data_IF_137324174037
#
_entry.id   IF_137324174037
#
_cell.length_a   1.000
_cell.length_b   1.000
_cell.length_c   1.000
_cell.angle_alpha   90.00
_cell.angle_beta   90.00
_cell.angle_gamma   90.00
#
_symmetry.space_group_name_H-M   'P 1'
#
loop_
_entity.id
_entity.type
_entity.pdbx_description
1 polymer ?
#
# COMPACT_ATOMS: atom_id res chain seq x y z
N UNK A 1 18.20 7.58 -17.74
CA UNK A 1 16.33 8.04 -17.31
C UNK A 1 16.36 9.43 -16.12
N UNK A 2 17.13 9.39 -15.35
CA UNK A 2 17.03 10.67 -14.55
C UNK A 2 17.50 11.56 -15.15
N UNK A 3 18.61 11.48 -16.12
CA UNK A 3 19.15 12.38 -17.61
C UNK A 3 18.34 12.69 -18.39
N UNK A 4 17.31 12.18 -18.72
CA UNK A 4 15.94 12.37 -19.37
C UNK A 4 14.55 12.77 -18.84
N UNK A 5 14.68 13.25 -17.49
CA UNK A 5 13.60 14.21 -17.16
C UNK A 5 12.89 13.07 -16.70
N UNK A 6 13.09 11.53 -16.31
CA UNK A 6 12.49 10.62 -16.17
C UNK A 6 12.59 10.17 -14.29
N UNK A 7 11.82 10.22 -13.12
CA UNK A 7 11.79 9.82 -11.84
C UNK A 7 13.06 8.86 -11.52
N UNK A 8 13.81 7.88 -12.59
CA UNK A 8 14.88 6.97 -11.94
C UNK A 8 13.90 5.43 -12.04
N UNK A 9 12.78 5.41 -12.29
CA UNK A 9 12.25 4.00 -12.13
C UNK A 9 10.91 3.98 -13.02
N UNK A 10 10.70 2.94 -13.58
CA UNK A 10 10.65 1.78 -13.80
C UNK A 10 11.25 0.87 -14.70
N UNK A 11 12.20 0.03 -13.91
CA UNK A 11 12.28 -1.04 -15.30
C UNK A 11 11.06 -2.38 -14.88
N UNK A 12 10.71 -2.18 -13.52
CA UNK A 12 9.49 -3.10 -13.46
C UNK A 12 8.47 -3.02 -13.88
N UNK A 13 8.03 -1.58 -14.45
CA UNK A 13 6.63 -1.73 -15.26
C UNK A 13 6.88 -2.13 -17.10
N UNK A 14 8.34 -1.99 -16.94
CA UNK A 14 8.21 -2.71 -18.75
C UNK A 14 8.48 -3.89 -18.52
N UNK A 15 9.35 -4.75 -17.49
CA UNK A 15 9.09 -6.56 -17.53
C UNK A 15 7.32 -7.12 -17.21
N UNK A 16 6.45 -6.06 -16.50
CA UNK A 16 5.25 -6.13 -15.66
C UNK A 16 4.33 -6.32 -17.22
N UNK A 17 4.92 -5.27 -17.71
CA UNK A 17 3.60 -5.21 -19.45
C UNK A 17 4.47 -6.27 -20.36
N UNK A 18 5.40 -6.72 -20.66
CA UNK A 18 5.64 -7.83 -21.23
C UNK A 18 5.58 -8.81 -20.73
N UNK A 19 4.71 -9.57 -19.70
CA UNK A 19 4.55 -10.94 -18.82
C UNK A 19 3.00 -10.34 -18.84
N UNK A 20 2.07 -9.77 -18.02
CA UNK A 20 1.15 -9.48 -17.85
C UNK A 20 -0.14 -8.58 -18.61
N UNK A 21 0.74 -8.03 -20.10
CA UNK A 21 -0.58 -7.31 -20.86
C UNK A 21 -1.29 -8.28 -21.27
N UNK A 22 -2.53 -8.08 -21.69
CA UNK A 22 -3.94 -8.65 -22.24
C UNK A 22 -4.31 -8.02 -23.35
N UNK A 23 -4.68 -8.45 -24.14
CA UNK A 23 -5.57 -8.14 -25.39
C UNK A 23 -6.98 -7.52 -25.04
N UNK A 24 -7.26 -8.09 -24.14
CA UNK A 24 -9.42 -8.10 -23.67
C UNK A 24 -9.23 -7.62 -22.22
N UNK A 25 -7.87 -7.65 -21.19
CA UNK A 25 -8.55 -7.43 -19.85
C UNK A 25 -7.55 -6.05 -19.20
N UNK A 26 -8.01 -5.59 -18.76
CA UNK A 26 -6.86 -4.20 -17.97
C UNK A 26 -6.74 -5.25 -16.15
N UNK A 27 -5.46 -5.08 -16.24
CA UNK A 27 -4.47 -6.12 -15.34
C UNK A 27 -4.10 -4.85 -14.20
N UNK A 28 -4.51 -5.09 -13.22
CA UNK A 28 -3.85 -4.22 -11.81
C UNK A 28 -2.67 -4.73 -11.35
N UNK A 29 -1.37 -4.56 -11.02
CA UNK A 29 -0.07 -5.13 -10.80
C UNK A 29 0.12 -4.31 -9.18
N UNK A 30 -0.46 -4.86 -7.98
CA UNK A 30 0.28 -4.28 -6.80
C UNK A 30 1.37 -4.89 -6.30
N UNK A 31 2.51 -4.54 -6.47
CA UNK A 31 3.80 -4.42 -5.35
C UNK A 31 3.65 -4.22 -3.70
N UNK A 32 3.75 -5.00 -2.98
CA UNK A 32 3.15 -4.42 -1.57
C UNK A 32 4.66 -5.03 -0.67
N UNK A 33 5.52 -4.01 -1.17
CA UNK A 33 6.68 -3.92 -0.46
C UNK A 33 6.93 -2.89 1.19
N UNK A 34 8.04 -2.36 1.02
CA UNK A 34 8.00 -1.22 2.65
C UNK A 34 6.80 -0.17 1.86
N UNK A 35 7.37 0.18 0.91
CA UNK A 35 5.93 1.29 0.10
C UNK A 35 4.93 0.68 -1.10
N UNK A 36 3.86 0.62 -1.19
CA UNK A 36 3.03 -0.36 -1.83
C UNK A 36 2.75 1.12 -3.11
N UNK A 37 3.24 0.17 -4.26
CA UNK A 37 3.12 0.63 -5.98
C UNK A 37 2.23 -0.54 -6.50
N UNK A 38 1.80 0.43 -7.94
CA UNK A 38 0.64 -0.35 -8.51
C UNK A 38 1.58 0.20 -9.90
N UNK A 39 1.26 -0.69 -10.98
CA UNK A 39 0.80 -0.49 -12.09
C UNK A 39 -0.32 -0.64 -12.89
N UNK A 40 -0.65 0.02 -13.89
CA UNK A 40 -2.10 -0.46 -14.73
C UNK A 40 -2.06 -0.49 -16.09
N UNK A 41 -2.04 -1.61 -16.26
CA UNK A 41 -2.25 -2.25 -18.00
C UNK A 41 -3.48 -2.34 -18.42
N UNK A 42 -4.09 -1.26 -19.21
CA UNK A 42 -5.36 -1.67 -19.86
C UNK A 42 -4.86 -2.58 -21.07
N UNK A 43 -6.70 -2.97 -21.33
CA UNK A 43 -6.33 -3.86 -22.74
C UNK A 43 -5.95 -3.18 -24.07
N UNK A 44 -5.23 -4.55 -24.77
CA UNK A 44 -4.18 -3.73 -25.89
C UNK A 44 -3.49 -2.82 -25.57
N UNK A 45 -3.27 -2.18 -24.41
CA UNK A 45 -1.95 -1.47 -24.30
C UNK A 45 -0.63 -1.01 -24.85
N UNK A 46 -0.10 -0.19 -25.13
CA UNK A 46 1.19 0.10 -25.42
C UNK A 46 2.49 0.21 -24.46
N UNK A 47 3.43 -0.18 -24.95
CA UNK A 47 4.59 0.20 -23.48
C UNK A 47 3.99 1.80 -23.01
N UNK A 48 4.07 3.11 -23.93
CA UNK A 48 3.57 3.75 -23.56
C UNK A 48 2.56 4.54 -22.91
N UNK A 49 1.92 3.88 -22.73
CA UNK A 49 0.18 3.64 -22.20
C UNK A 49 -0.34 3.65 -20.85
N UNK A 50 1.49 2.43 -20.36
CA UNK A 50 1.61 1.77 -19.22
C UNK A 50 1.63 3.35 -17.88
N UNK A 51 1.07 3.66 -16.85
CA UNK A 51 1.11 4.00 -15.90
C UNK A 51 1.30 3.57 -14.43
N UNK A 52 2.37 3.52 -13.52
CA UNK A 52 2.62 3.64 -12.27
C UNK A 52 2.72 4.68 -11.09
N UNK A 53 2.62 4.31 -10.37
CA UNK A 53 2.83 4.67 -9.05
C UNK A 53 2.84 4.72 -7.73
N UNK A 54 3.15 5.03 -6.74
CA UNK A 54 3.27 4.62 -5.16
C UNK A 54 1.25 4.91 -4.89
N UNK A 55 1.01 3.64 -4.05
CA UNK A 55 -0.29 4.20 -3.52
C UNK A 55 -0.31 4.58 -1.79
N UNK A 56 0.97 4.10 -1.60
CA UNK A 56 0.76 4.66 0.19
C UNK A 56 1.86 3.93 0.50
N UNK A 57 1.79 4.12 2.36
CA UNK A 57 2.45 3.16 2.74
C UNK A 57 2.19 1.13 2.55
N UNK A 58 3.12 0.68 2.16
CA UNK A 58 2.79 -0.92 2.17
C UNK A 58 2.91 -1.22 3.73
N UNK A 59 4.35 -2.24 3.57
CA UNK A 59 4.50 -3.03 5.39
C UNK A 59 5.08 -1.93 6.08
N UNK A 60 5.49 -0.67 6.04
CA UNK A 60 6.61 0.15 6.71
C UNK A 60 5.65 0.37 7.57
N UNK A 61 4.59 1.14 7.82
CA UNK A 61 3.60 1.30 8.82
C UNK A 61 3.55 0.23 9.61
N UNK A 62 3.00 -0.71 9.36
CA UNK A 62 2.54 -2.23 9.67
C UNK A 62 4.08 -2.72 10.87
N UNK A 63 5.08 -2.83 10.20
CA UNK A 63 6.10 -3.37 10.34
C UNK A 63 6.44 -2.65 11.51
N UNK A 64 6.48 -1.10 11.46
CA UNK A 64 7.09 -0.11 12.40
C UNK A 64 6.01 0.02 13.42
N UNK A 65 4.46 -0.18 13.58
CA UNK A 65 3.94 -0.15 14.49
C UNK A 65 3.78 -2.08 15.51
N UNK A 66 4.21 -2.57 14.72
CA UNK A 66 4.34 -4.02 14.97
C UNK A 66 5.85 -4.22 16.24
N UNK A 67 6.89 -3.67 15.63
CA UNK A 67 7.87 -3.64 16.28
C UNK A 67 7.72 -2.66 17.51
N UNK A 68 7.51 -1.38 17.69
CA UNK A 68 6.89 -0.58 18.84
C UNK A 68 5.81 -1.44 19.63
N UNK A 69 4.55 -2.44 19.18
CA UNK A 69 4.16 -2.95 20.13
C UNK A 69 4.88 -4.49 20.69
N UNK A 70 5.72 -4.66 20.50
CA UNK A 70 6.63 -5.56 20.77
C UNK A 70 7.80 -5.39 21.58
N UNK A 71 8.03 -4.55 21.70
CA UNK A 71 9.36 -3.48 22.45
C UNK A 71 10.82 -3.88 21.58
N UNK A 72 10.65 -4.29 20.55
CA UNK A 72 11.49 -4.52 19.36
C UNK A 72 11.84 -6.04 19.26
N UNK A 73 11.18 -6.85 19.88
CA UNK A 73 11.38 -8.43 19.74
C UNK A 73 10.78 -9.12 18.20
N UNK A 74 9.88 -8.13 17.72
CA UNK A 74 9.56 -8.51 16.37
C UNK A 74 9.63 -7.52 15.44
N UNK A 75 9.49 -7.87 13.84
CA UNK A 75 10.35 -6.80 13.15
C UNK A 75 8.53 -6.62 12.09
N UNK A 76 7.98 -7.49 12.01
CA UNK A 76 6.84 -7.74 11.46
C UNK A 76 5.69 -8.46 12.16
N UNK A 77 4.72 -8.44 11.35
CA UNK A 77 3.29 -9.24 11.91
C UNK A 77 3.32 -10.42 11.06
N UNK A 78 3.76 -11.89 11.66
CA UNK A 78 3.85 -12.63 10.38
C UNK A 78 2.19 -13.37 9.56
N UNK A 79 2.22 -13.56 8.64
CA UNK A 79 1.23 -13.82 8.22
C UNK A 79 -0.42 -12.79 8.17
N UNK A 80 0.59 -11.47 9.10
CA UNK A 80 -0.86 -11.05 9.61
C UNK A 80 -1.79 -11.71 10.66
N UNK A 81 -1.58 -12.58 11.70
CA UNK A 81 -1.81 -13.35 12.41
C UNK A 81 -2.49 -12.56 13.57
N UNK A 82 -1.57 -11.12 14.01
CA UNK A 82 -2.26 -10.12 15.15
C UNK A 82 -3.05 -9.57 15.01
N UNK A 83 -3.26 -9.08 13.77
CA UNK A 83 -3.62 -8.09 12.61
C UNK A 83 -5.38 -9.01 13.01
N UNK A 84 -5.17 -10.42 12.53
CA UNK A 84 -6.62 -10.93 12.48
C UNK A 84 -7.16 -10.86 13.66
N UNK A 85 -7.16 -10.80 14.93
CA UNK A 85 -7.41 -11.10 16.12
C UNK A 85 -7.93 -9.61 16.83
N UNK A 86 -7.79 -8.60 16.13
CA UNK A 86 -8.65 -7.32 16.22
C UNK A 86 -9.64 -6.77 15.46
N UNK A 87 -9.91 -5.74 15.60
CA UNK A 87 -10.63 -4.93 14.96
C UNK A 87 -10.39 -3.76 14.42
N UNK A 88 -11.02 -3.27 13.35
CA UNK A 88 -10.49 -1.97 12.96
C UNK A 88 -11.18 -1.04 13.47
N UNK A 89 -10.60 -0.21 14.38
CA UNK A 89 -10.73 1.11 14.74
C UNK A 89 -11.24 2.37 13.83
N UNK A 90 -12.29 2.62 13.70
CA UNK A 90 -13.21 3.74 12.55
C UNK A 90 -12.43 5.22 12.42
N UNK A 91 -12.69 5.27 13.58
CA UNK A 91 -11.93 6.98 13.87
C UNK A 91 -10.43 7.21 13.59
N UNK A 92 -9.66 5.86 13.67
CA UNK A 92 -8.21 5.71 13.35
C UNK A 92 -8.25 5.94 11.64
N UNK A 93 -8.93 5.21 11.27
CA UNK A 93 -9.11 4.75 9.65
C UNK A 93 -9.17 5.86 9.15
N UNK A 94 -10.62 6.54 9.64
CA UNK A 94 -10.64 7.81 9.08
C UNK A 94 -9.79 8.95 8.93
N UNK A 95 -9.29 8.82 10.31
CA UNK A 95 -8.16 10.21 10.30
C UNK A 95 -6.75 9.80 9.50
N UNK A 96 -6.40 8.23 9.04
CA UNK A 96 -5.57 7.51 8.12
C UNK A 96 -5.76 8.07 6.82
N UNK A 97 -7.15 7.69 6.36
CA UNK A 97 -7.61 8.09 5.19
C UNK A 97 -7.85 9.59 4.65
N UNK A 98 -7.34 10.65 5.83
CA UNK A 98 -7.41 11.88 5.27
C UNK A 98 -6.10 12.29 4.87
N UNK A 99 -4.97 11.12 4.76
CA UNK A 99 -3.79 11.52 4.34
C UNK A 99 -3.91 12.59 3.12
N UNK A 100 -2.68 13.57 3.15
CA UNK A 100 -2.67 14.33 2.03
C UNK A 100 -1.92 13.56 0.66
N UNK A 101 -1.57 12.84 0.99
CA UNK A 101 -0.86 11.90 -0.03
C UNK A 101 -1.38 11.20 -0.94
N UNK A 102 -2.41 10.96 -0.17
CA UNK A 102 -3.69 9.87 -0.89
C UNK A 102 -4.48 10.63 -1.88
N UNK A 103 -5.02 11.88 -2.09
CA UNK A 103 -5.57 13.14 -2.73
C UNK A 103 -4.53 13.27 -3.92
N UNK A 104 -3.42 13.33 -3.82
CA UNK A 104 -2.21 13.54 -4.99
C UNK A 104 -2.35 12.77 -6.24
N UNK A 105 -2.48 13.33 -7.36
CA UNK A 105 -2.74 13.06 -8.60
C UNK A 105 -1.09 11.89 -9.32
N UNK A 106 -1.02 11.20 -9.49
CA UNK A 106 -0.22 10.30 -10.35
C UNK A 106 0.30 11.03 -11.71
N UNK A 107 1.78 11.28 -11.69
CA UNK A 107 2.37 10.77 -10.90
C UNK A 107 3.08 11.06 -9.78
N UNK A 108 2.68 9.97 -8.74
CA UNK A 108 3.13 10.84 -7.27
C UNK A 108 4.34 9.21 -6.94
N UNK A 109 5.33 9.53 -6.00
CA UNK A 109 5.98 8.98 -5.01
C UNK A 109 6.48 9.37 -3.70
N UNK A 110 6.13 8.52 -3.00
CA UNK A 110 6.37 8.36 -1.13
C UNK A 110 7.44 7.21 -0.90
N UNK A 111 7.75 7.93 0.66
CA UNK A 111 8.74 7.41 0.86
C UNK A 111 9.08 6.73 2.12
N UNK A 112 10.10 6.64 2.68
CA UNK A 112 10.27 6.53 4.32
C UNK A 112 10.68 8.00 5.42
N UNK A 113 10.76 9.09 4.15
CA UNK A 113 10.40 10.87 4.55
C UNK A 113 9.16 11.03 4.58
N UNK A 114 8.16 10.84 4.55
CA UNK A 114 6.60 10.36 4.64
C UNK A 114 6.15 9.67 5.51
N UNK A 115 6.11 8.30 5.76
CA UNK A 115 5.79 7.03 6.31
C UNK A 115 6.80 6.81 7.45
N UNK A 116 7.55 7.34 7.63
CA UNK A 116 8.95 7.21 8.72
C UNK A 116 8.04 7.28 10.16
N UNK A 117 9.26 7.93 11.30
CA UNK A 117 8.90 7.13 12.66
C UNK A 117 7.64 8.45 12.68
N UNK A 118 7.85 9.71 11.84
CA UNK A 118 6.87 11.15 12.16
C UNK A 118 5.62 10.37 12.92
N UNK A 119 5.26 9.51 11.54
CA UNK A 119 3.99 9.17 10.94
C UNK A 119 3.50 8.45 11.84
N UNK A 120 4.54 6.93 12.21
CA UNK A 120 4.06 6.18 13.74
C UNK A 120 3.49 6.40 14.50
N UNK A 121 4.92 7.32 14.91
CA UNK A 121 4.56 8.19 16.19
C UNK A 121 3.39 8.83 16.31
N UNK A 122 2.86 9.79 15.20
CA UNK A 122 1.34 10.09 15.54
C UNK A 122 0.50 8.95 16.13
N UNK A 123 0.41 7.28 14.83
CA UNK A 123 -0.35 6.85 15.19
C UNK A 123 -0.44 6.22 16.45
N UNK A 124 0.53 5.90 17.11
CA UNK A 124 0.99 5.37 18.35
C UNK A 124 0.41 6.35 19.76
N UNK A 125 0.65 7.67 19.57
CA UNK A 125 0.24 8.86 20.24
C UNK A 125 -1.10 8.71 19.95
N UNK A 126 -2.13 8.70 18.82
CA UNK A 126 -3.33 8.14 19.05
C UNK A 126 -3.65 7.23 20.07
N UNK A 127 -3.34 6.41 19.15
CA UNK A 127 -3.81 4.94 19.79
C UNK A 127 -3.77 4.67 21.17
N UNK A 128 -2.58 5.14 21.84
CA UNK A 128 -2.60 5.59 23.67
C UNK A 128 -3.72 6.46 24.17
N UNK A 129 -3.84 7.66 23.37
CA UNK A 129 -4.88 8.34 23.99
C UNK A 129 -6.63 7.78 23.73
N UNK A 130 -6.28 7.32 22.36
CA UNK A 130 -7.79 6.38 22.79
C UNK A 130 -7.75 5.27 23.50
N UNK A 131 -6.61 4.68 24.16
CA UNK A 131 -7.00 3.61 24.77
C UNK A 131 -7.52 2.01 23.48
N UNK A 132 -6.54 2.22 22.34
CA UNK A 132 -6.87 1.36 21.59
C UNK A 132 -5.91 0.00 21.94
N UNK A 133 -6.59 -1.23 21.82
CA UNK A 133 -5.87 -2.30 22.17
C UNK A 133 -4.46 -2.72 20.99
N UNK A 134 -3.07 -3.39 21.02
CA UNK A 134 -2.47 -3.12 20.51
C UNK A 134 -2.90 -4.27 18.72
N UNK A 135 -3.92 -5.27 19.22
CA UNK A 135 -4.59 -5.84 17.98
C UNK A 135 -5.39 -4.97 17.17
N UNK A 136 -6.46 -4.12 18.12
CA UNK A 136 -6.92 -3.07 17.16
C UNK A 136 -5.98 -2.03 16.54
N UNK A 137 -5.28 -2.10 16.76
CA UNK A 137 -4.20 -0.82 16.10
C UNK A 137 -3.51 -1.84 14.91
N UNK A 138 -2.76 -2.73 15.25
CA UNK A 138 -2.34 -3.54 13.82
C UNK A 138 -3.61 -3.60 13.18
N UNK A 139 -4.96 -4.09 13.73
CA UNK A 139 -6.01 -4.37 12.35
C UNK A 139 -6.68 -2.98 11.88
N UNK A 140 -6.33 -2.02 12.61
CA UNK A 140 -6.20 -0.34 11.90
C UNK A 140 -5.23 -0.08 10.46
N UNK A 141 -4.23 -0.51 10.97
CA UNK A 141 -2.94 0.11 10.08
C UNK A 141 -2.81 -0.77 8.95
N UNK A 142 -3.25 -2.44 8.98
CA UNK A 142 -3.49 -2.92 8.33
C UNK A 142 -4.78 -2.68 7.01
N UNK A 143 -5.98 -2.40 7.55
CA UNK A 143 -6.90 -2.34 6.64
C UNK A 143 -6.39 -0.97 5.98
N UNK A 144 -6.14 0.36 6.42
CA UNK A 144 -5.38 2.04 6.32
C UNK A 144 -4.41 0.84 4.77
N UNK A 145 -3.84 0.57 4.96
CA UNK A 145 -2.87 -0.19 4.04
C UNK A 145 -3.90 -0.76 2.40
N UNK A 146 -4.88 -1.59 2.68
CA UNK A 146 -6.01 -2.21 1.97
C UNK A 146 -6.24 -0.97 1.04
N UNK A 147 -7.01 -0.11 2.11
CA UNK A 147 -7.62 1.03 1.75
C UNK A 147 -7.06 2.09 1.00
N UNK A 148 -5.38 2.31 1.24
CA UNK A 148 -4.85 3.30 0.24
C UNK A 148 -4.67 2.33 -1.08
N UNK A 149 -4.53 0.87 -1.63
CA UNK A 149 -4.43 0.31 -2.18
C UNK A 149 -5.64 0.61 -3.16
N UNK A 150 -7.01 0.16 -2.82
CA UNK A 150 -8.22 0.63 -2.93
C UNK A 150 -8.83 1.80 -4.00
N UNK A 151 -8.49 3.00 -2.93
CA UNK A 151 -8.48 4.19 -3.16
C UNK A 151 -7.82 4.89 -4.40
N UNK A 152 -6.54 4.42 -4.09
CA UNK A 152 -5.41 4.37 -5.73
C UNK A 152 -6.26 3.81 -6.87
N UNK A 153 -6.82 2.56 -6.69
CA UNK A 153 -7.87 1.48 -7.91
C UNK A 153 -8.92 2.59 -7.98
N UNK A 154 -9.53 3.01 -7.57
CA UNK A 154 -10.80 3.85 -7.69
C UNK A 154 -10.87 4.63 -8.49
N UNK A 155 -10.12 5.85 -7.69
CA UNK A 155 -9.84 7.13 -8.18
C UNK A 155 -8.95 7.54 -9.04
N UNK A 156 -7.92 6.87 -9.72
CA UNK A 156 -6.92 7.08 -10.43
C UNK A 156 -6.90 6.08 -12.08
N UNK A 157 -7.59 4.93 -11.60
CA UNK A 157 -7.46 4.10 -12.99
C UNK A 157 -8.46 4.58 -13.88
N UNK A 158 -8.67 4.30 -14.92
CA UNK A 158 -9.37 4.58 -16.07
C UNK A 158 -10.48 3.91 -16.21
N UNK A 159 -10.65 2.84 -15.53
CA UNK A 159 -11.71 1.54 -15.57
C UNK A 159 -11.25 0.53 -14.21
N UNK A 160 -12.15 -0.07 -13.69
CA UNK A 160 -11.84 -0.96 -12.54
C UNK A 160 -11.37 -2.57 -13.45
N UNK A 161 -9.91 -2.37 -12.72
CA UNK A 161 -9.56 -3.66 -13.44
C UNK A 161 -10.23 -4.95 -13.40
N UNK A 162 -9.82 -6.07 -14.39
CA UNK A 162 -10.41 -6.89 -14.62
C UNK A 162 -9.55 -7.97 -13.58
N UNK A 163 -8.65 -7.68 -13.41
CA UNK A 163 -7.55 -8.90 -12.46
C UNK A 163 -6.61 -7.68 -11.94
N UNK A 164 -6.50 -7.94 -10.41
CA UNK A 164 -5.43 -7.81 -9.18
C UNK A 164 -4.36 -8.73 -9.24
N UNK A 165 -3.44 -8.77 -9.81
CA UNK A 165 -2.42 -9.33 -8.90
C UNK A 165 -1.18 -8.93 -8.13
N UNK A 166 -0.81 -9.38 -6.94
CA UNK A 166 -0.68 -8.88 -5.77
C UNK A 166 1.06 -9.67 -5.72
N UNK A 167 2.02 -8.92 -5.62
CA UNK A 167 3.14 -9.40 -5.43
C UNK A 167 4.10 -8.45 -3.90
N UNK A 168 5.24 -8.56 -3.65
CA UNK A 168 6.00 -7.97 -2.44
C UNK A 168 5.81 -8.94 -1.20
N UNK A 169 6.48 -8.59 -0.31
CA UNK A 169 6.48 -9.22 0.71
C UNK A 169 5.12 -9.02 1.43
N UNK A 170 4.28 -8.13 1.57
CA UNK A 170 2.80 -7.98 2.15
C UNK A 170 2.02 -9.26 1.08
N UNK A 171 2.35 -9.31 0.13
CA UNK A 171 1.14 -11.22 -0.36
C UNK A 171 1.19 -11.85 0.74
N UNK A 172 2.38 -11.80 1.54
CA UNK A 172 1.91 -13.49 2.47
C UNK A 172 1.42 -12.95 3.66
N UNK A 173 0.62 -11.51 3.91
CA UNK A 173 0.42 -11.07 5.06
C UNK A 173 -1.55 -11.11 4.11
N UNK A 174 -1.91 -12.66 4.80
CA UNK A 174 -3.17 -12.87 4.70
C UNK A 174 -4.51 -11.86 5.10
N UNK A 175 -4.29 -11.51 6.28
CA UNK A 175 -5.27 -10.79 6.61
C UNK A 175 -5.25 -9.14 5.30
N UNK A 176 -4.19 -8.84 5.27
CA UNK A 176 -4.03 -7.85 4.06
C UNK A 176 -4.75 -7.89 2.64
N UNK A 177 -4.00 -9.36 2.34
CA UNK A 177 -4.39 -9.42 1.19
C UNK A 177 -6.15 -9.83 1.14
N UNK A 178 -6.86 -10.45 2.16
CA UNK A 178 -8.33 -10.69 2.62
C UNK A 178 -9.36 -9.01 2.41
N UNK A 179 -8.55 -7.78 3.09
CA UNK A 179 -8.48 -6.42 2.84
C UNK A 179 -8.55 -5.41 1.50
N UNK A 180 -8.04 -6.21 0.53
CA UNK A 180 -7.47 -5.50 -0.77
C UNK A 180 -8.44 -5.96 -1.56
#
# INVERSE_FOLDING_TARGET
>A
DVAADGLGAPLVPYSEFLIYRSETECVALQNIGGIGNITCLLPACRLEDVFAFDTGPGNMVMDAVYTELTGGEKTFDEGGAYAAGGKVHEKLLEMLMQDAYLSQKPPKTTGREYYGPDFVKKVMDYARRENISGQDLMATVTDYTAQTIRYSVEHYFPRKPDKLIIGGGGSMNKTLVQAV
#
